data_IF_481951470439
#
_entry.id   IF_481951470439
#
_cell.length_a   1.000
_cell.length_b   1.000
_cell.length_c   1.000
_cell.angle_alpha   90.00
_cell.angle_beta   90.00
_cell.angle_gamma   90.00
#
_symmetry.space_group_name_H-M   'P 1'
#
loop_
_entity.id
_entity.type
_entity.pdbx_description
1 polymer ?
#
# COMPACT_ATOMS: atom_id res chain seq x y z
N UNK A 1 -7.31 -12.86 -12.34
CA UNK A 1 -7.09 -13.48 -13.81
C UNK A 1 -6.10 -14.63 -13.35
N UNK A 2 -5.42 -14.95 -12.35
CA UNK A 2 -5.12 -16.36 -12.29
C UNK A 2 -3.79 -16.68 -13.20
N UNK A 3 -2.66 -15.32 -13.35
CA UNK A 3 -1.60 -15.22 -14.67
C UNK A 3 -0.21 -16.25 -13.54
N UNK A 4 0.68 -16.37 -14.50
CA UNK A 4 2.38 -16.30 -13.31
C UNK A 4 2.43 -14.88 -12.90
N UNK A 5 3.15 -15.02 -12.12
CA UNK A 5 4.41 -14.58 -11.49
C UNK A 5 4.38 -12.85 -12.30
N UNK A 6 4.81 -12.94 -13.59
CA UNK A 6 4.79 -11.87 -14.36
C UNK A 6 3.67 -11.58 -14.65
N UNK A 7 2.64 -12.38 -14.61
CA UNK A 7 1.01 -11.43 -15.16
C UNK A 7 0.90 -12.21 -15.94
N UNK A 8 1.74 -13.19 -17.28
CA UNK A 8 1.13 -13.56 -17.94
C UNK A 8 -0.03 -14.79 -18.33
N UNK A 9 -0.52 -14.58 -18.98
CA UNK A 9 -1.49 -16.14 -18.92
C UNK A 9 -3.24 -15.14 -17.99
N UNK A 10 -3.73 -16.18 -18.47
CA UNK A 10 -5.29 -16.11 -18.07
C UNK A 10 -5.78 -17.66 -17.30
N UNK A 11 -6.15 -17.95 -16.25
CA UNK A 11 -7.03 -19.29 -15.37
C UNK A 11 -7.98 -18.88 -14.17
N UNK A 12 -8.80 -19.35 -14.58
CA UNK A 12 -9.97 -19.01 -13.93
C UNK A 12 -10.41 -19.91 -12.46
N UNK A 13 -9.33 -20.79 -12.64
CA UNK A 13 -8.90 -22.09 -11.95
C UNK A 13 -8.84 -21.86 -10.44
N UNK A 14 -7.70 -20.64 -10.16
CA UNK A 14 -7.02 -20.56 -8.97
C UNK A 14 -8.61 -19.42 -8.18
N UNK A 15 -9.36 -18.71 -8.85
CA UNK A 15 -10.20 -17.96 -8.04
C UNK A 15 -11.58 -19.47 -7.37
N UNK A 16 -11.62 -20.12 -8.85
CA UNK A 16 -12.83 -21.12 -8.40
C UNK A 16 -12.16 -22.01 -7.23
N UNK A 17 -11.20 -22.17 -6.80
CA UNK A 17 -10.57 -23.12 -5.82
C UNK A 17 -10.95 -22.28 -4.30
N UNK A 18 -10.31 -21.41 -4.43
CA UNK A 18 -10.36 -20.06 -3.04
C UNK A 18 -11.81 -20.37 -2.61
N UNK A 19 -12.88 -20.44 -4.02
CA UNK A 19 -14.30 -19.84 -3.49
C UNK A 19 -14.55 -21.19 -2.91
N UNK A 20 -14.32 -22.79 -3.60
CA UNK A 20 -14.81 -23.74 -2.97
C UNK A 20 -13.75 -24.24 -1.83
N UNK A 21 -12.88 -23.56 -1.40
CA UNK A 21 -12.45 -23.88 -0.37
C UNK A 21 -13.09 -23.18 0.89
N UNK A 22 -13.42 -21.86 0.51
CA UNK A 22 -14.50 -21.31 1.40
C UNK A 22 -15.76 -21.31 1.88
N UNK A 23 -16.18 -22.04 0.74
CA UNK A 23 -17.60 -22.72 0.75
C UNK A 23 -17.78 -23.84 1.19
N UNK A 24 -16.40 -24.66 1.19
CA UNK A 24 -16.53 -26.28 2.22
C UNK A 24 -16.12 -25.43 3.43
N UNK A 25 -15.38 -24.17 4.14
CA UNK A 25 -15.50 -24.08 5.35
C UNK A 25 -17.22 -23.28 5.77
N UNK A 26 -17.51 -23.53 5.25
CA UNK A 26 -19.72 -22.96 5.50
C UNK A 26 -19.33 -21.36 5.48
N UNK A 27 -18.51 -20.90 4.57
CA UNK A 27 -18.69 -19.46 4.60
C UNK A 27 -19.13 -19.07 3.07
N UNK A 28 -19.74 -17.94 2.60
CA UNK A 28 -20.33 -17.66 1.09
C UNK A 28 -18.77 -16.79 -0.02
N UNK A 29 -19.17 -17.31 -0.77
CA UNK A 29 -17.68 -16.51 -1.86
C UNK A 29 -18.25 -16.83 -3.10
N UNK A 30 -17.88 -15.45 -4.09
CA UNK A 30 -18.21 -15.00 -5.21
C UNK A 30 -16.83 -15.04 -6.00
N UNK A 31 -16.91 -15.94 -7.53
CA UNK A 31 -15.61 -15.50 -7.85
C UNK A 31 -15.57 -13.83 -8.52
N UNK A 32 -14.36 -13.52 -9.41
CA UNK A 32 -14.36 -12.12 -10.11
C UNK A 32 -13.00 -12.65 -10.91
N UNK A 33 -13.29 -12.31 -12.57
CA UNK A 33 -12.01 -12.72 -13.08
C UNK A 33 -11.53 -11.43 -13.56
N UNK A 34 -12.09 -9.91 -13.32
CA UNK A 34 -11.68 -8.78 -13.92
C UNK A 34 -10.40 -8.15 -13.94
N UNK A 35 -10.12 -7.28 -14.47
CA UNK A 35 -8.65 -6.81 -14.60
C UNK A 35 -8.47 -6.01 -13.56
N UNK A 36 -7.65 -6.07 -12.35
CA UNK A 36 -7.89 -4.75 -11.38
C UNK A 36 -7.49 -3.47 -12.47
N UNK A 37 -6.85 -3.43 -13.07
CA UNK A 37 -6.15 -2.50 -13.64
C UNK A 37 -6.88 -1.37 -15.01
N UNK A 38 -7.92 -1.73 -14.42
CA UNK A 38 -8.89 -0.92 -15.40
C UNK A 38 -9.94 -0.76 -14.78
N UNK A 39 -10.59 0.75 -15.32
CA UNK A 39 -11.62 1.23 -14.60
C UNK A 39 -13.12 0.24 -14.48
N UNK A 40 -13.28 -0.40 -15.25
CA UNK A 40 -14.34 -1.28 -15.64
C UNK A 40 -14.38 -2.76 -14.57
N UNK A 41 -12.74 -3.15 -15.04
CA UNK A 41 -12.61 -3.83 -13.83
C UNK A 41 -12.81 -3.63 -12.38
N UNK A 42 -12.14 -2.56 -11.90
CA UNK A 42 -12.50 -2.71 -10.51
C UNK A 42 -14.10 -1.80 -10.22
N UNK A 43 -14.52 -1.51 -11.08
CA UNK A 43 -16.03 -1.45 -11.04
C UNK A 43 -17.13 -2.68 -11.11
N UNK A 44 -16.40 -3.28 -12.02
CA UNK A 44 -17.03 -4.77 -12.07
C UNK A 44 -16.85 -6.07 -10.68
N UNK A 45 -15.60 -5.42 -9.87
CA UNK A 45 -14.95 -6.51 -8.99
C UNK A 45 -15.93 -5.59 -7.43
N UNK A 46 -16.23 -4.59 -7.46
CA UNK A 46 -17.11 -3.89 -6.57
C UNK A 46 -18.79 -4.68 -6.99
N UNK A 47 -19.14 -4.50 -8.01
CA UNK A 47 -20.45 -4.40 -8.21
C UNK A 47 -20.51 -6.30 -7.91
N UNK A 48 -19.58 -6.87 -8.33
CA UNK A 48 -20.03 -8.14 -7.95
C UNK A 48 -19.91 -8.85 -6.40
N UNK A 49 -19.41 -7.80 -5.66
CA UNK A 49 -19.28 -8.32 -4.19
C UNK A 49 -20.74 -7.43 -3.83
N UNK A 50 -21.24 -6.42 -4.18
CA UNK A 50 -22.44 -5.59 -4.06
C UNK A 50 -23.61 -6.49 -4.39
N UNK A 51 -23.82 -6.91 -5.56
CA UNK A 51 -24.67 -8.27 -6.14
C UNK A 51 -24.79 -9.48 -4.88
N UNK A 52 -24.02 -9.82 -4.75
CA UNK A 52 -23.68 -11.14 -4.15
C UNK A 52 -24.51 -10.61 -2.35
N UNK A 53 -23.33 -9.82 -1.91
CA UNK A 53 -23.02 -9.50 -0.43
C UNK A 53 -24.44 -8.37 -0.28
N UNK A 54 -24.65 -7.73 -0.80
CA UNK A 54 -25.45 -5.92 -0.65
C UNK A 54 -24.31 -5.44 0.01
N UNK A 55 -23.90 -4.94 0.11
CA UNK A 55 -22.38 -3.67 0.29
C UNK A 55 -20.91 -4.33 0.09
N UNK A 56 -20.33 -3.61 0.39
CA UNK A 56 -18.29 -3.89 0.46
C UNK A 56 -18.43 -3.29 1.69
N UNK A 57 -18.14 -4.01 3.05
CA UNK A 57 -17.18 -3.43 4.30
C UNK A 57 -15.44 -3.15 3.89
N UNK A 58 -15.46 -4.37 3.36
CA UNK A 58 -13.69 -4.63 3.70
C UNK A 58 -13.13 -4.81 2.38
N UNK A 59 -12.21 -3.83 1.96
CA UNK A 59 -11.63 -4.32 0.57
C UNK A 59 -9.99 -4.55 0.87
N UNK A 60 -9.20 -5.64 0.79
CA UNK A 60 -7.97 -6.02 0.49
C UNK A 60 -7.19 -5.21 -0.73
N UNK A 61 -6.79 -4.65 -1.06
CA UNK A 61 -5.59 -4.79 -2.26
C UNK A 61 -3.97 -5.71 -2.44
N UNK A 62 -4.40 -6.88 -3.04
CA UNK A 62 -3.25 -7.86 -2.62
C UNK A 62 -2.53 -8.05 -4.00
N UNK A 63 -3.60 -7.73 -5.21
CA UNK A 63 -3.64 -8.11 -6.43
C UNK A 63 -1.76 -7.76 -6.72
N UNK A 64 -1.09 -8.50 -7.41
CA UNK A 64 0.56 -8.45 -7.70
C UNK A 64 0.98 -8.97 -8.56
N UNK A 65 2.08 -8.27 -9.55
CA UNK A 65 2.38 -9.01 -10.26
C UNK A 65 4.26 -8.59 -9.96
N UNK A 66 5.39 -9.32 -10.48
CA UNK A 66 6.72 -9.03 -10.79
C UNK A 66 7.61 -8.61 -12.22
N UNK A 67 8.30 -7.75 -12.48
CA UNK A 67 9.26 -7.61 -13.60
C UNK A 67 10.35 -6.99 -13.79
N UNK A 68 11.22 -7.69 -12.52
CA UNK A 68 12.41 -7.08 -11.94
C UNK A 68 13.16 -7.00 -12.93
N UNK A 69 13.63 -5.49 -13.60
CA UNK A 69 15.15 -5.22 -14.11
C UNK A 69 15.86 -3.95 -13.39
N UNK A 70 17.14 -4.25 -14.07
CA UNK A 70 17.98 -2.88 -13.34
C UNK A 70 17.56 -1.79 -14.33
N UNK A 71 17.39 -0.45 -13.00
CA UNK A 71 16.97 0.76 -13.72
C UNK A 71 17.45 0.88 -15.86
N UNK A 72 18.88 0.52 -15.60
CA UNK A 72 19.00 1.16 -16.93
C UNK A 72 18.61 -0.15 -17.99
N UNK A 73 17.86 -1.32 -17.93
CA UNK A 73 17.62 -2.18 -18.23
C UNK A 73 15.86 -2.10 -18.25
N UNK A 74 15.14 -1.32 -17.78
CA UNK A 74 14.11 -1.25 -17.30
C UNK A 74 12.97 -0.83 -18.66
N UNK A 75 12.28 -1.78 -19.64
CA UNK A 75 11.85 -1.48 -20.41
C UNK A 75 10.14 -1.07 -20.31
N UNK A 76 9.61 -0.10 -20.91
CA UNK A 76 8.03 0.34 -20.63
C UNK A 76 7.15 -0.71 -20.37
N UNK A 77 7.39 -1.25 -21.44
CA UNK A 77 6.13 -2.61 -21.17
C UNK A 77 6.20 -3.05 -19.06
N UNK A 78 7.43 -3.15 -19.27
CA UNK A 78 7.19 -4.09 -17.95
C UNK A 78 7.64 -2.81 -16.27
N UNK A 79 7.58 -1.49 -17.33
CA UNK A 79 6.93 -0.83 -16.03
C UNK A 79 5.81 -0.59 -15.75
N UNK A 80 5.04 -0.27 -16.83
CA UNK A 80 3.56 0.17 -17.45
C UNK A 80 2.64 -1.23 -16.76
N UNK A 81 3.13 -2.50 -16.68
CA UNK A 81 2.64 -3.44 -16.15
C UNK A 81 2.50 -3.66 -14.88
N UNK A 82 3.87 -3.63 -14.57
CA UNK A 82 3.60 -3.34 -12.73
C UNK A 82 3.25 -1.91 -12.26
N UNK A 83 3.36 -1.32 -12.61
CA UNK A 83 2.54 0.21 -12.04
C UNK A 83 1.31 0.17 -12.35
N UNK A 84 0.50 -0.48 -13.48
CA UNK A 84 -0.29 -0.51 -13.98
C UNK A 84 -1.82 -1.31 -12.87
N UNK A 85 -0.75 -2.35 -12.47
CA UNK A 85 -1.64 -3.71 -11.31
C UNK A 85 -1.45 -3.22 -10.28
N UNK A 86 -0.33 -2.68 -9.67
CA UNK A 86 -0.33 -2.51 -8.39
C UNK A 86 -0.84 -1.31 -7.84
N UNK A 87 -0.33 0.09 -8.54
CA UNK A 87 -1.06 1.43 -7.85
C UNK A 87 -2.16 1.56 -8.67
N UNK A 88 -2.09 1.59 -9.76
CA UNK A 88 -3.26 1.87 -10.80
C UNK A 88 -4.66 1.11 -10.78
N UNK A 89 -4.42 -0.06 -10.07
CA UNK A 89 -5.73 -1.40 -9.73
C UNK A 89 -5.79 -1.38 -8.53
N UNK A 90 -4.90 -0.87 -7.65
CA UNK A 90 -5.30 -0.05 -6.30
C UNK A 90 -6.34 0.80 -6.24
N UNK A 91 -5.93 1.91 -7.11
CA UNK A 91 -6.92 3.20 -7.46
C UNK A 91 -8.38 2.61 -8.11
N UNK A 92 -8.42 1.82 -9.07
CA UNK A 92 -9.53 1.22 -10.04
C UNK A 92 -10.03 1.00 -9.06
N UNK A 93 -10.06 -0.38 -8.05
CA UNK A 93 -10.58 -1.16 -7.47
C UNK A 93 -11.50 -0.54 -6.00
N UNK A 94 -10.19 0.50 -5.41
CA UNK A 94 -10.86 1.25 -4.20
C UNK A 94 -11.75 2.20 -4.65
N UNK A 95 -11.39 3.09 -5.52
CA UNK A 95 -12.91 4.25 -5.66
C UNK A 95 -14.12 3.72 -5.86
N UNK A 96 -14.52 2.63 -6.18
CA UNK A 96 -16.03 2.02 -6.30
C UNK A 96 -16.12 1.42 -4.89
N UNK A 97 -15.24 1.01 -4.56
CA UNK A 97 -15.95 0.15 -3.08
C UNK A 97 -15.93 1.27 -2.00
N UNK A 98 -14.62 2.19 -2.16
CA UNK A 98 -14.69 3.48 -1.67
C UNK A 98 -16.25 4.27 -1.40
N UNK A 99 -16.79 4.48 -2.33
CA UNK A 99 -18.14 5.23 -2.85
C UNK A 99 -19.09 4.32 -1.93
N UNK A 100 -19.09 3.05 -2.21
CA UNK A 100 -20.23 1.79 -1.74
C UNK A 100 -20.18 1.95 0.01
N UNK A 101 -18.78 2.36 0.24
CA UNK A 101 -18.52 2.22 1.83
C UNK A 101 -18.87 3.70 2.51
N UNK A 102 -18.76 4.65 1.76
CA UNK A 102 -19.07 6.13 2.13
C UNK A 102 -20.60 6.11 2.15
N UNK A 103 -21.54 5.58 1.28
CA UNK A 103 -23.00 5.17 1.37
C UNK A 103 -23.36 4.32 2.63
N UNK A 104 -22.58 3.45 2.88
CA UNK A 104 -22.86 2.60 4.10
C UNK A 104 -22.27 2.98 5.62
N UNK A 105 -21.38 4.25 5.65
CA UNK A 105 -21.24 4.95 6.50
C UNK A 105 -19.57 3.40 7.39
N UNK A 106 -19.63 3.07 6.90
CA UNK A 106 -18.28 1.50 7.16
C UNK A 106 -17.08 1.45 5.99
N UNK A 107 -16.05 1.46 6.31
CA UNK A 107 -15.16 0.81 5.63
C UNK A 107 -13.69 0.39 6.18
N UNK A 108 -13.34 -0.61 5.77
CA UNK A 108 -12.16 -0.95 6.64
C UNK A 108 -10.91 -1.41 4.88
N UNK A 109 -10.27 -0.75 4.53
CA UNK A 109 -9.02 -0.64 3.41
C UNK A 109 -8.10 -1.18 4.21
N UNK A 110 -7.73 -2.29 3.21
CA UNK A 110 -5.98 -2.71 3.67
C UNK A 110 -5.21 -2.63 1.99
N UNK A 111 -4.29 -1.80 2.15
CA UNK A 111 -3.42 -1.47 1.28
C UNK A 111 -1.93 -2.66 1.02
N UNK A 112 -1.30 -2.84 0.08
CA UNK A 112 -0.28 -3.88 0.57
C UNK A 112 0.88 -3.40 -0.57
N UNK A 113 2.00 -2.49 0.07
CA UNK A 113 3.26 -2.11 -0.09
C UNK A 113 4.03 -3.09 0.09
N UNK A 114 5.53 -2.58 0.46
CA UNK A 114 6.53 -3.58 0.32
C UNK A 114 7.80 -3.03 1.34
N UNK A 115 8.52 -3.96 1.53
CA UNK A 115 9.58 -3.06 2.08
C UNK A 115 10.81 -2.65 1.12
N UNK A 116 10.52 -3.27 -0.11
CA UNK A 116 10.97 -2.80 -1.36
C UNK A 116 10.59 -1.11 -1.90
N UNK A 117 9.51 -0.89 -1.84
CA UNK A 117 8.68 0.22 -1.82
C UNK A 117 9.06 1.48 -0.49
N UNK A 118 9.36 0.85 0.29
CA UNK A 118 9.64 1.18 1.43
C UNK A 118 11.17 2.06 2.14
N UNK A 119 11.87 1.21 1.27
CA UNK A 119 13.23 0.90 1.37
C UNK A 119 14.12 0.99 0.43
N UNK A 120 13.35 0.30 -0.97
CA UNK A 120 14.36 0.39 -2.37
C UNK A 120 14.65 -1.16 -2.31
N UNK A 121 14.76 -1.28 -3.36
CA UNK A 121 15.38 -2.82 -3.67
C UNK A 121 16.09 -2.95 -5.31
N UNK A 122 17.30 -3.75 -5.31
CA UNK A 122 17.75 -3.37 -6.72
C UNK A 122 16.97 -4.77 -7.49
N UNK A 123 16.97 -3.90 -9.08
CA UNK A 123 16.34 -4.36 -9.81
C UNK A 123 14.43 -4.17 -10.07
N UNK A 124 14.20 -3.13 -9.03
CA UNK A 124 13.04 -3.16 -8.52
C UNK A 124 12.10 -2.05 -8.68
N UNK A 125 12.40 -1.30 -9.83
CA UNK A 125 12.33 0.63 -9.70
C UNK A 125 11.03 0.87 -10.02
N UNK A 126 10.57 -0.09 -11.35
CA UNK A 126 8.44 0.16 -11.21
C UNK A 126 8.16 -0.53 -9.95
N UNK A 127 8.23 -1.56 -9.67
CA UNK A 127 7.73 -1.90 -8.18
C UNK A 127 7.55 -1.12 -6.94
N UNK A 128 8.81 -0.62 -6.85
CA UNK A 128 9.21 0.23 -5.53
C UNK A 128 8.46 1.45 -5.64
N UNK A 129 8.25 1.83 -7.23
CA UNK A 129 7.44 3.27 -7.24
C UNK A 129 6.05 2.92 -7.09
N UNK A 130 5.60 2.06 -7.33
CA UNK A 130 3.97 1.54 -7.43
C UNK A 130 4.04 1.29 -5.96
N UNK A 131 4.28 0.45 -5.22
CA UNK A 131 4.74 0.50 -3.50
C UNK A 131 4.68 1.18 -2.89
N UNK A 132 5.53 2.54 -3.40
CA UNK A 132 5.49 3.59 -2.32
C UNK A 132 4.47 4.71 -2.94
N UNK A 133 3.59 4.58 -3.70
CA UNK A 133 2.98 5.18 -4.83
C UNK A 133 1.68 5.01 -3.52
N UNK A 134 1.36 3.63 -3.42
CA UNK A 134 0.10 2.96 -2.37
C UNK A 134 0.02 3.82 -1.17
N UNK A 135 1.05 4.03 -0.55
CA UNK A 135 1.67 4.74 0.90
C UNK A 135 0.80 6.25 0.73
N UNK A 136 0.86 6.92 -0.60
CA UNK A 136 0.83 8.13 -0.90
C UNK A 136 -1.20 8.09 -1.35
N UNK A 137 -1.28 7.60 -1.80
CA UNK A 137 -2.89 7.25 -2.30
C UNK A 137 -3.55 6.74 -0.91
N UNK A 138 -3.12 5.65 0.33
CA UNK A 138 -3.63 5.38 1.91
C UNK A 138 -3.99 6.73 2.17
N UNK A 139 -2.33 8.13 2.30
CA UNK A 139 -2.49 8.88 3.18
C UNK A 139 -3.92 9.95 2.90
N UNK A 140 -4.10 10.20 1.67
CA UNK A 140 -5.22 10.57 1.12
C UNK A 140 -6.31 10.15 1.66
N UNK A 141 -6.44 8.90 1.14
CA UNK A 141 -8.11 8.60 1.79
C UNK A 141 -8.23 7.87 2.86
N UNK A 142 -7.61 8.23 3.93
CA UNK A 142 -7.02 8.13 5.62
C UNK A 142 -8.44 9.56 5.58
N UNK A 143 -8.25 10.83 5.36
CA UNK A 143 -8.07 11.71 5.43
C UNK A 143 -9.80 11.68 5.13
N UNK A 144 -10.29 11.52 3.71
CA UNK A 144 -11.11 11.95 3.07
C UNK A 144 -12.54 11.19 3.78
N UNK A 145 -11.82 9.19 3.96
CA UNK A 145 -12.65 8.66 4.58
C UNK A 145 -13.04 8.57 5.90
N UNK A 146 -12.41 9.72 6.70
CA UNK A 146 -12.65 9.68 8.58
C UNK A 146 -13.80 10.22 8.71
N UNK A 147 -14.36 11.20 8.22
CA UNK A 147 -15.72 11.12 8.38
C UNK A 147 -17.25 10.22 8.09
N UNK A 148 -16.76 9.09 7.57
CA UNK A 148 -17.54 7.87 6.90
C UNK A 148 -17.28 6.87 7.64
N UNK A 149 -16.64 6.95 8.75
CA UNK A 149 -15.61 5.22 9.31
C UNK A 149 -15.08 4.99 8.15
N UNK A 150 -14.53 5.35 7.42
CA UNK A 150 -13.71 4.02 6.45
C UNK A 150 -12.13 4.37 6.82
N UNK A 151 -11.90 3.41 7.18
CA UNK A 151 -10.00 3.14 8.31
C UNK A 151 -9.14 2.71 6.90
N UNK A 152 -8.01 3.16 6.22
CA UNK A 152 -7.47 2.88 5.33
C UNK A 152 -5.99 2.51 5.74
N UNK A 153 -5.52 1.51 5.87
CA UNK A 153 -4.31 0.96 6.69
C UNK A 153 -3.19 0.36 5.54
N UNK A 154 -1.75 0.37 5.66
CA UNK A 154 -1.29 -0.34 4.67
C UNK A 154 -0.16 -1.49 5.58
N UNK A 155 -0.27 -2.69 4.95
CA UNK A 155 0.54 -3.59 5.19
C UNK A 155 1.88 -3.62 4.56
N UNK A 156 2.89 -3.73 4.86
CA UNK A 156 4.55 -4.70 3.95
C UNK A 156 4.83 -6.05 4.28
N UNK A 157 3.94 -6.77 4.28
CA UNK A 157 4.38 -8.26 4.17
C UNK A 157 5.52 -8.89 3.45
N UNK A 158 6.27 -9.66 4.22
CA UNK A 158 7.36 -10.29 3.86
C UNK A 158 6.59 -12.28 3.99
N UNK A 159 6.25 -12.51 2.93
CA UNK A 159 6.11 -14.36 3.14
C UNK A 159 6.20 -15.11 2.17
N UNK A 160 6.40 -16.41 2.27
CA UNK A 160 6.47 -17.78 1.37
C UNK A 160 5.70 -17.60 0.18
N UNK A 161 5.97 -17.12 -0.72
CA UNK A 161 4.71 -16.89 -2.44
C UNK A 161 5.92 -17.39 -3.30
N UNK A 162 4.99 -17.67 -4.63
CA UNK A 162 5.03 -17.88 -5.66
C UNK A 162 6.32 -16.37 -6.26
N UNK A 163 6.21 -14.94 -5.40
CA UNK A 163 6.87 -13.61 -5.70
C UNK A 163 8.36 -13.73 -4.76
N UNK A 164 8.31 -14.52 -4.00
CA UNK A 164 9.50 -14.64 -3.05
C UNK A 164 10.61 -16.43 -3.06
N UNK A 165 9.85 -16.97 -4.11
CA UNK A 165 10.37 -17.93 -4.01
C UNK A 165 12.18 -18.08 -4.52
N UNK A 166 12.47 -17.06 -5.27
CA UNK A 166 13.90 -16.93 -6.02
C UNK A 166 14.55 -16.05 -5.25
N UNK A 167 14.54 -15.50 -3.96
CA UNK A 167 14.52 -14.56 -3.49
C UNK A 167 15.14 -14.35 -1.56
N UNK A 168 14.03 -15.65 -1.45
CA UNK A 168 14.32 -16.27 0.10
C UNK A 168 15.06 -17.23 0.39
N UNK A 169 16.38 -17.76 1.15
CA UNK A 169 17.11 -18.49 1.16
C UNK A 169 15.79 -19.87 1.54
N UNK A 170 16.02 -21.13 1.31
CA UNK A 170 15.02 -22.00 1.31
C UNK A 170 14.55 -22.08 2.91
N UNK A 171 15.39 -22.27 3.47
CA UNK A 171 15.22 -22.44 5.35
C UNK A 171 13.87 -21.52 5.82
N UNK A 172 14.39 -20.66 5.23
CA UNK A 172 13.55 -19.09 5.87
C UNK A 172 12.24 -19.08 5.04
N UNK A 173 12.34 -19.37 3.55
CA UNK A 173 11.08 -19.79 3.01
C UNK A 173 10.22 -20.48 3.29
N UNK A 174 10.69 -21.87 3.94
CA UNK A 174 9.55 -22.82 4.95
C UNK A 174 8.95 -22.36 6.10
N UNK A 175 9.56 -21.15 6.46
CA UNK A 175 9.34 -20.67 7.67
C UNK A 175 8.04 -19.41 7.87
N UNK A 176 8.43 -18.62 6.33
CA UNK A 176 7.80 -17.53 6.07
C UNK A 176 6.14 -17.50 5.59
N UNK A 177 5.63 -18.41 6.50
CA UNK A 177 4.16 -18.99 6.17
C UNK A 177 3.08 -17.85 6.06
N UNK A 178 2.44 -17.28 4.61
CA UNK A 178 1.13 -16.59 4.59
C UNK A 178 0.37 -16.25 6.00
N UNK A 179 -0.06 -17.23 6.53
CA UNK A 179 -0.08 -17.46 7.88
C UNK A 179 0.04 -16.51 8.90
N UNK A 180 1.11 -15.85 8.68
CA UNK A 180 1.60 -14.88 9.68
C UNK A 180 1.33 -13.72 9.44
N UNK A 181 0.75 -13.97 8.08
CA UNK A 181 -0.05 -12.03 7.59
C UNK A 181 -1.46 -11.86 7.75
N UNK A 182 -1.89 -12.91 8.40
CA UNK A 182 -3.61 -13.26 8.41
C UNK A 182 -3.92 -12.42 9.46
N UNK A 183 -3.33 -12.66 10.45
CA UNK A 183 -3.80 -12.19 12.00
C UNK A 183 -3.86 -10.67 11.93
N UNK A 184 -3.12 -9.81 11.21
CA UNK A 184 -3.05 -8.67 11.31
C UNK A 184 -4.00 -8.08 10.24
N UNK A 185 -4.31 -8.57 9.18
CA UNK A 185 -5.04 -8.59 8.12
C UNK A 185 -6.41 -7.85 8.55
N UNK A 186 -7.16 -9.01 9.44
CA UNK A 186 -8.20 -9.44 10.12
C UNK A 186 -8.37 -8.39 11.19
N UNK A 187 -7.33 -8.22 11.84
CA UNK A 187 -7.18 -7.03 13.10
C UNK A 187 -7.52 -5.81 12.39
N UNK A 188 -6.81 -5.17 11.34
CA UNK A 188 -7.35 -4.07 10.13
C UNK A 188 -8.16 -3.91 10.07
N UNK A 189 -8.74 -4.86 9.43
CA UNK A 189 -10.14 -5.49 9.11
C UNK A 189 -11.34 -5.13 9.84
N UNK A 190 -11.24 -5.44 11.24
CA UNK A 190 -11.88 -5.54 12.62
C UNK A 190 -12.32 -4.34 12.85
N UNK A 191 -14.12 -3.92 13.39
CA UNK A 191 -14.64 -2.51 14.03
C UNK A 191 -14.09 -1.90 15.29
N UNK A 192 -13.08 -3.13 16.08
CA UNK A 192 -11.53 -2.74 16.73
C UNK A 192 -10.74 -1.89 16.54
N UNK A 193 -10.53 -1.71 15.07
CA UNK A 193 -9.24 -1.08 14.95
C UNK A 193 -10.14 0.08 14.83
N UNK A 194 -9.48 0.98 15.11
CA UNK A 194 -9.67 2.37 15.30
C UNK A 194 -8.51 3.14 14.42
N UNK A 195 -7.24 2.74 14.02
CA UNK A 195 -6.00 3.05 13.51
C UNK A 195 -6.32 3.24 12.26
N UNK A 196 -5.69 5.06 11.61
CA UNK A 196 -6.09 4.92 9.95
C UNK A 196 -4.18 4.97 9.59
N UNK A 197 -3.91 4.99 8.56
CA UNK A 197 -2.85 5.65 8.07
C UNK A 197 -1.56 4.91 8.56
N UNK A 198 -1.79 3.71 9.20
CA UNK A 198 -0.29 2.68 9.46
C UNK A 198 -0.07 2.16 8.54
N UNK A 199 1.38 1.88 8.75
CA UNK A 199 2.05 0.81 7.76
C UNK A 199 2.85 -0.05 8.81
N UNK A 200 2.40 -1.25 8.61
CA UNK A 200 2.90 -2.27 9.63
C UNK A 200 3.79 -3.03 8.95
N UNK A 201 4.90 -3.60 8.95
CA UNK A 201 5.85 -4.50 8.71
C UNK A 201 5.36 -5.50 9.03
N UNK A 202 5.19 -7.01 8.56
CA UNK A 202 4.52 -7.98 9.30
C UNK A 202 5.65 -9.60 8.67
N UNK A 203 6.20 -9.80 9.11
CA UNK A 203 6.82 -11.35 8.57
C UNK A 203 7.07 -12.43 10.17
N UNK A 204 6.92 -13.89 9.54
CA UNK A 204 6.99 -14.53 11.08
C UNK A 204 6.61 -14.30 12.60
N UNK A 205 5.63 -13.84 12.33
CA UNK A 205 4.81 -13.30 13.74
C UNK A 205 5.85 -11.94 14.26
N UNK A 206 6.58 -11.28 13.28
CA UNK A 206 6.93 -10.02 13.89
C UNK A 206 6.33 -8.53 13.16
N UNK A 207 5.70 -7.73 14.03
CA UNK A 207 5.07 -6.69 13.61
C UNK A 207 5.57 -5.59 13.90
N UNK A 208 5.84 -4.69 13.54
CA UNK A 208 6.39 -3.07 13.21
C UNK A 208 5.80 -1.96 12.33
N UNK A 209 5.59 -0.70 12.82
CA UNK A 209 5.55 -0.04 12.43
C UNK A 209 6.17 0.74 11.32
N UNK A 210 6.61 1.23 10.14
CA UNK A 210 7.46 2.23 9.40
C UNK A 210 6.19 3.50 9.11
N UNK A 211 7.07 4.79 9.31
CA UNK A 211 6.34 6.46 8.63
C UNK A 211 7.66 7.28 8.34
N UNK A 212 7.01 8.19 7.53
CA UNK A 212 8.09 9.29 7.01
C UNK A 212 7.84 10.05 8.40
N UNK A 213 8.80 10.71 8.40
CA UNK A 213 9.42 11.75 9.37
C UNK A 213 10.06 12.73 8.85
N UNK A 214 9.96 13.52 9.57
CA UNK A 214 10.85 14.56 9.19
C UNK A 214 11.87 15.72 9.79
N UNK A 215 12.95 15.51 9.80
CA UNK A 215 14.02 16.45 10.70
C UNK A 215 13.72 17.51 11.48
N UNK A 216 14.59 18.14 12.27
CA UNK A 216 14.06 19.02 12.89
C UNK A 216 14.26 20.72 11.85
N UNK A 217 15.45 20.35 11.12
CA UNK A 217 15.67 20.99 9.78
C UNK A 217 16.80 22.40 10.49
N UNK A 218 16.70 23.16 9.47
CA UNK A 218 17.72 24.91 9.74
C UNK A 218 16.88 25.94 9.34
N UNK A 219 16.37 27.01 9.97
CA UNK A 219 16.26 27.99 8.88
C UNK A 219 17.60 29.07 8.77
N UNK A 220 17.40 29.22 7.69
CA UNK A 220 18.98 29.55 7.08
C UNK A 220 18.26 31.65 6.60
N UNK A 221 16.93 31.61 6.52
CA UNK A 221 16.20 33.18 6.42
C UNK A 221 15.38 32.98 7.30
N UNK A 222 14.87 34.87 7.45
CA UNK A 222 13.88 35.21 8.07
C UNK A 222 12.92 35.28 7.09
N UNK A 223 13.05 35.03 5.61
CA UNK A 223 11.74 35.10 4.46
C UNK A 223 12.12 35.90 3.58
N UNK A 224 12.98 36.93 3.92
CA UNK A 224 13.82 38.26 3.04
C UNK A 224 14.39 38.10 2.43
N UNK A 225 15.88 36.88 3.03
CA UNK A 225 16.75 36.96 2.07
C UNK A 225 16.77 35.24 1.73
N UNK A 226 16.73 35.21 0.11
CA UNK A 226 17.33 34.11 -0.18
C UNK A 226 18.28 33.56 0.24
N UNK A 227 18.54 32.41 0.98
CA UNK A 227 20.35 31.51 1.29
C UNK A 227 20.84 31.49 0.24
N UNK A 228 22.06 31.55 0.26
CA UNK A 228 23.20 31.33 -0.55
C UNK A 228 23.24 29.65 -0.88
N UNK A 229 23.93 28.84 -1.98
CA UNK A 229 24.21 27.68 -1.45
C UNK A 229 25.42 26.88 -0.77
N UNK A 230 26.20 27.99 -0.37
CA UNK A 230 27.45 28.27 0.63
C UNK A 230 26.69 27.98 2.36
N UNK A 231 25.66 28.52 2.11
CA UNK A 231 25.26 28.76 3.68
C UNK A 231 24.13 27.24 4.14
N UNK A 232 23.36 26.54 2.59
CA UNK A 232 22.96 25.49 3.03
C UNK A 232 24.08 24.20 3.24
N UNK A 233 25.33 24.29 2.65
CA UNK A 233 26.65 23.78 2.49
C UNK A 233 26.75 24.02 4.32
N UNK A 234 27.07 24.62 4.48
CA UNK A 234 27.62 24.84 6.16
C UNK A 234 26.21 24.42 7.21
N UNK A 235 25.24 24.55 6.43
CA UNK A 235 24.14 24.09 7.34
C UNK A 235 23.93 22.53 7.44
N UNK A 236 24.50 21.73 6.31
CA UNK A 236 24.16 20.60 5.91
C UNK A 236 24.00 19.59 6.91
N UNK A 237 24.55 19.36 7.50
CA UNK A 237 24.68 18.48 9.03
C UNK A 237 23.30 18.83 9.77
N UNK A 238 23.13 19.95 9.77
CA UNK A 238 21.40 20.11 10.65
C UNK A 238 20.42 20.14 9.65
N UNK A 239 20.47 20.31 8.54
CA UNK A 239 19.33 20.13 7.65
C UNK A 239 19.16 18.28 7.62
N UNK A 240 20.14 17.53 6.93
CA UNK A 240 19.87 16.38 7.06
C UNK A 240 19.70 15.34 8.39
N UNK A 241 19.56 16.08 9.86
CA UNK A 241 19.74 15.37 11.26
C UNK A 241 18.22 15.11 11.01
N UNK A 242 18.54 13.71 11.68
CA UNK A 242 16.95 12.90 11.95
C UNK A 242 16.74 12.80 13.67
N UNK A 243 17.59 14.14 14.46
CA UNK A 243 17.65 13.85 15.65
C UNK A 243 16.26 14.66 16.01
N UNK A 244 15.38 13.93 17.12
CA UNK A 244 14.02 14.17 17.57
C UNK A 244 12.77 14.39 16.19
N UNK A 245 12.76 13.41 15.42
CA UNK A 245 12.24 13.62 14.05
C UNK A 245 10.81 14.03 14.71
N UNK A 246 10.11 14.58 13.82
CA UNK A 246 8.02 14.91 13.97
C UNK A 246 7.87 13.82 12.70
N UNK A 247 6.58 13.41 13.12
CA UNK A 247 5.75 12.91 12.33
C UNK A 247 4.36 13.98 12.07
N UNK A 248 3.98 14.18 11.08
CA UNK A 248 2.61 14.42 10.74
C UNK A 248 1.81 13.63 9.74
N UNK A 249 0.75 14.11 10.55
CA UNK A 249 -0.13 13.20 10.28
C UNK A 249 -1.17 13.49 8.78
N UNK A 250 -0.84 14.69 8.29
CA UNK A 250 -1.28 15.45 7.63
C UNK A 250 -0.18 17.19 7.24
N UNK A 251 -0.11 17.60 5.47
CA UNK A 251 0.08 18.08 5.49
C UNK A 251 0.11 19.47 5.96
N UNK A 252 -1.05 19.91 6.61
CA UNK A 252 -1.29 21.51 7.24
C UNK A 252 -0.24 21.15 8.54
N UNK A 253 -0.24 20.44 8.88
CA UNK A 253 0.69 20.21 10.09
C UNK A 253 2.38 20.38 10.55
N UNK A 254 2.45 20.16 8.77
CA UNK A 254 4.21 20.29 8.48
C UNK A 254 4.78 22.14 8.17
N UNK A 255 3.28 22.88 8.13
CA UNK A 255 3.63 24.04 7.63
C UNK A 255 3.42 25.28 9.41
N UNK A 256 3.07 24.06 10.10
CA UNK A 256 3.40 24.73 11.69
C UNK A 256 4.99 24.68 12.54
N UNK A 257 5.78 24.73 11.10
CA UNK A 257 7.32 24.52 11.19
C UNK A 257 7.65 25.72 11.18
N UNK A 258 6.49 26.53 9.94
CA UNK A 258 7.04 27.87 9.62
C UNK A 258 6.75 29.12 10.58
N UNK A 259 5.83 28.17 11.86
CA UNK A 259 5.31 29.82 12.88
C UNK A 259 6.29 30.34 13.07
N UNK A 260 7.60 30.02 13.57
CA UNK A 260 8.74 31.36 13.57
C UNK A 260 8.99 32.55 12.85
N UNK A 261 8.76 32.21 11.40
CA UNK A 261 8.80 32.92 10.61
C UNK A 261 7.23 33.93 10.30
N UNK A 262 6.50 33.60 10.89
CA UNK A 262 4.55 34.03 10.57
C UNK A 262 4.37 34.89 12.21
N UNK A 263 5.75 35.52 12.66
CA UNK A 263 5.86 36.34 14.23
C UNK A 263 6.05 37.64 13.45
#
# INVERSE_FOLDING_TARGET
>A
LGGTRDGVGHSDAAANKVVDEIKALGGQAVPNYDNVATIAGGENITKTAVDAFGKVDILVNNAGILRDKTFNKMEEENWDAVVGVHLRGAYCVSKPAFNNMRENGFGRIIMTTSGAGLFGNFGQSNYAAAKLGIVGLTNVMKLEGAKYNIRTNVIAPVAASRLTEDVLPPQLFEKMKPDFITPLVLYLASEQCTDTGMIINCTLGYYSRSAIVTGPGAFLSDGHKIPEPEEIMAAWDKIKSLENPKYFDQLPEMFGVLGPLLQ
#
